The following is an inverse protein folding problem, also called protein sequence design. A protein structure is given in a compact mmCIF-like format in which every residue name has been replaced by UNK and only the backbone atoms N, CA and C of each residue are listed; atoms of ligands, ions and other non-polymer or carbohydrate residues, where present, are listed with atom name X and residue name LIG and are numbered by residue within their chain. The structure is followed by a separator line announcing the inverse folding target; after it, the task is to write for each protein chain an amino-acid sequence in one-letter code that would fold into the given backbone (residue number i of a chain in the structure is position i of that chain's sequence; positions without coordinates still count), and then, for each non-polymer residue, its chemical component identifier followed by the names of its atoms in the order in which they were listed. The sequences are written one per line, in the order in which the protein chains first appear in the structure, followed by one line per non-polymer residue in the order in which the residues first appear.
data_IF_207693470426
#
_entry.id   IF_207693470426
#
_cell.length_a   1.000
_cell.length_b   1.000
_cell.length_c   1.000
_cell.angle_alpha   90.00
_cell.angle_beta   90.00
_cell.angle_gamma   90.00
#
_symmetry.space_group_name_H-M   'P 1'
#
loop_
_entity.id
_entity.type
_entity.pdbx_description
1 polymer ?
#
# COMPACT_ATOMS: atom_id res chain seq x y z
N UNK A 1 -3.54 8.59 -29.37
CA UNK A 1 -2.71 9.15 -28.45
C UNK A 1 -1.87 7.97 -27.73
N UNK A 2 -0.71 7.95 -27.25
CA UNK A 2 -0.06 7.61 -25.95
C UNK A 2 -1.08 7.55 -24.81
N UNK A 3 -1.58 6.49 -24.10
CA UNK A 3 -2.05 6.90 -22.61
C UNK A 3 -1.25 7.64 -21.41
N UNK A 4 -1.58 8.15 -20.69
CA UNK A 4 -0.83 9.52 -19.61
C UNK A 4 -1.20 8.73 -18.20
N UNK A 5 0.10 8.12 -17.86
CA UNK A 5 0.18 7.83 -16.29
C UNK A 5 1.20 8.81 -15.51
N UNK A 6 0.42 9.26 -14.17
CA UNK A 6 1.34 10.39 -13.42
C UNK A 6 1.33 9.19 -12.31
N UNK A 7 2.67 9.67 -11.67
CA UNK A 7 3.10 8.76 -10.43
C UNK A 7 3.63 9.83 -9.16
N UNK A 8 3.03 9.93 -7.94
CA UNK A 8 3.40 10.60 -7.17
C UNK A 8 4.55 10.09 -6.66
N UNK A 9 5.65 10.19 -5.61
CA UNK A 9 7.05 9.63 -5.37
C UNK A 9 7.65 9.14 -6.75
N UNK A 10 7.89 9.33 -7.52
CA UNK A 10 8.48 8.37 -8.95
C UNK A 10 9.70 8.48 -8.87
N UNK A 11 10.40 8.76 -8.27
CA UNK A 11 12.02 8.85 -8.39
C UNK A 11 12.62 7.62 -7.47
N UNK A 12 11.91 6.79 -6.77
CA UNK A 12 12.53 6.03 -5.98
C UNK A 12 11.52 4.83 -5.69
N UNK A 13 12.37 3.58 -5.19
CA UNK A 13 11.41 2.87 -4.70
C UNK A 13 10.35 1.80 -5.65
N UNK A 14 8.65 1.72 -5.54
CA UNK A 14 8.05 1.34 -5.98
C UNK A 14 7.49 2.20 -7.23
N UNK A 15 7.34 4.05 -6.52
CA UNK A 15 6.91 4.92 -7.47
C UNK A 15 8.01 4.52 -9.00
N UNK A 16 9.23 4.72 -8.76
CA UNK A 16 10.03 4.45 -10.00
C UNK A 16 10.23 3.30 -11.06
N UNK A 17 9.70 1.80 -9.58
CA UNK A 17 9.40 0.82 -11.04
C UNK A 17 8.09 1.08 -11.27
N UNK A 18 7.20 1.91 -10.80
CA UNK A 18 5.58 1.84 -11.14
C UNK A 18 5.88 2.47 -12.68
N UNK A 19 6.99 3.81 -12.49
CA UNK A 19 6.81 4.40 -13.47
C UNK A 19 7.10 3.91 -14.94
N UNK A 20 8.89 3.03 -14.81
CA UNK A 20 9.00 2.06 -15.27
C UNK A 20 7.88 1.60 -16.04
N UNK A 21 7.39 0.69 -15.15
CA UNK A 21 6.10 -0.60 -15.71
C UNK A 21 5.02 0.50 -16.63
N UNK A 22 4.83 1.67 -16.34
CA UNK A 22 4.34 2.49 -17.49
C UNK A 22 4.88 2.30 -18.85
N UNK A 23 6.00 3.39 -18.36
CA UNK A 23 7.34 3.83 -19.61
C UNK A 23 7.39 2.23 -20.81
N UNK A 24 7.43 1.43 -20.20
CA UNK A 24 7.53 -0.27 -21.10
C UNK A 24 6.75 -0.63 -21.83
N UNK A 25 5.05 0.25 -21.22
CA UNK A 25 4.05 0.02 -22.27
C UNK A 25 4.28 0.72 -23.15
N UNK A 26 4.93 1.67 -22.95
CA UNK A 26 4.47 2.96 -24.03
C UNK A 26 3.57 3.92 -24.03
N UNK A 27 3.52 4.13 -22.23
CA UNK A 27 2.52 5.25 -22.15
C UNK A 27 3.43 6.45 -21.69
N UNK A 28 2.81 7.45 -21.83
CA UNK A 28 3.82 8.53 -21.40
C UNK A 28 3.73 8.98 -19.73
N UNK A 29 4.68 9.53 -19.33
CA UNK A 29 5.19 9.00 -17.82
C UNK A 29 5.14 10.39 -17.28
N UNK A 30 4.41 10.99 -16.04
CA UNK A 30 4.60 12.16 -15.21
C UNK A 30 5.22 11.31 -14.27
N UNK A 31 6.06 12.54 -13.33
CA UNK A 31 6.64 11.86 -12.12
C UNK A 31 6.67 13.00 -10.86
N UNK A 32 6.18 12.79 -9.81
CA UNK A 32 6.02 14.02 -9.34
C UNK A 32 7.09 13.82 -7.79
N UNK A 33 8.12 14.42 -7.32
CA UNK A 33 9.23 14.37 -5.89
C UNK A 33 9.62 15.25 -5.98
N UNK A 34 10.42 15.64 -4.69
CA UNK A 34 10.79 16.64 -3.98
C UNK A 34 12.42 16.88 -4.39
N UNK A 35 13.32 16.09 -5.00
CA UNK A 35 14.40 16.37 -5.28
C UNK A 35 14.93 15.84 -6.65
N UNK A 36 15.54 17.08 -7.20
CA UNK A 36 15.89 17.17 -8.43
C UNK A 36 16.75 16.67 -8.91
N UNK A 37 17.55 16.12 -8.51
CA UNK A 37 18.43 15.43 -8.68
C UNK A 37 18.05 14.03 -9.13
N UNK A 38 17.12 13.58 -8.44
CA UNK A 38 16.74 12.38 -9.14
C UNK A 38 16.05 12.38 -9.78
N UNK A 39 14.70 13.25 -9.87
CA UNK A 39 13.86 13.90 -10.85
C UNK A 39 14.69 13.79 -12.72
N UNK A 40 16.23 14.62 -12.78
CA UNK A 40 16.53 14.35 -13.72
C UNK A 40 17.01 13.07 -13.93
N UNK A 41 17.60 11.96 -13.16
CA UNK A 41 17.98 10.61 -13.09
C UNK A 41 16.90 9.94 -13.66
N UNK A 42 15.71 10.08 -12.98
CA UNK A 42 14.48 9.24 -13.39
C UNK A 42 14.34 9.41 -14.63
N UNK A 43 14.23 10.76 -14.93
CA UNK A 43 13.20 11.13 -16.09
C UNK A 43 14.32 10.61 -17.43
N UNK A 44 15.42 11.10 -17.07
CA UNK A 44 16.28 10.17 -18.64
C UNK A 44 16.53 8.33 -18.37
N UNK A 45 16.64 8.42 -17.49
CA UNK A 45 15.80 6.62 -17.87
C UNK A 45 14.65 6.25 -18.06
N UNK A 46 14.00 6.90 -17.73
CA UNK A 46 12.14 6.48 -18.37
C UNK A 46 12.30 6.98 -19.75
N UNK A 47 12.50 8.09 -20.24
CA UNK A 47 12.84 8.32 -21.97
C UNK A 47 13.66 7.20 -22.29
N UNK A 48 14.44 6.72 -21.78
CA UNK A 48 15.17 5.35 -23.04
C UNK A 48 14.02 4.31 -23.26
N UNK A 49 12.76 4.45 -22.94
CA UNK A 49 11.68 3.87 -23.09
C UNK A 49 11.09 3.86 -24.54
N UNK A 50 11.18 5.63 -25.02
CA UNK A 50 10.35 5.75 -26.21
C UNK A 50 9.52 6.50 -26.00
N UNK A 51 8.91 6.79 -24.81
CA UNK A 51 7.53 7.70 -24.19
C UNK A 51 7.78 8.89 -23.57
N UNK A 52 6.78 9.95 -23.80
CA UNK A 52 7.13 11.14 -23.07
C UNK A 52 6.84 11.29 -21.95
N UNK A 53 7.97 11.80 -21.29
CA UNK A 53 8.50 11.87 -19.85
C UNK A 53 8.32 13.09 -19.87
N UNK A 54 7.80 13.96 -17.87
CA UNK A 54 7.92 15.31 -17.87
C UNK A 54 7.92 15.05 -16.40
N UNK A 55 8.91 15.15 -15.72
CA UNK A 55 9.49 15.37 -14.24
C UNK A 55 9.03 16.57 -13.32
N UNK A 56 8.50 16.81 -12.39
CA UNK A 56 8.02 17.95 -11.89
C UNK A 56 8.67 18.29 -10.32
N UNK A 57 9.29 19.21 -10.21
CA UNK A 57 9.70 19.15 -8.64
C UNK A 57 8.59 19.50 -7.85
N UNK A 58 7.62 19.10 -6.75
CA UNK A 58 6.68 19.39 -5.84
C UNK A 58 6.89 18.68 -4.57
N UNK A 59 6.23 18.94 -3.33
CA UNK A 59 6.09 18.82 -2.09
C UNK A 59 4.44 18.30 -2.45
N UNK A 60 4.01 17.09 -2.26
CA UNK A 60 2.85 16.54 -2.53
C UNK A 60 1.91 17.02 -1.46
N UNK A 61 2.56 17.23 0.08
CA UNK A 61 1.79 17.91 1.14
C UNK A 61 1.26 19.40 0.28
N UNK A 62 1.62 20.51 -0.52
CA UNK A 62 1.23 21.41 -0.70
C UNK A 62 0.11 21.26 -1.94
N UNK A 63 -1.27 21.67 -1.54
CA UNK A 63 -2.17 20.64 -2.67
C UNK A 63 -1.93 21.90 -3.73
N UNK A 64 -1.36 23.10 -3.82
CA UNK A 64 -1.35 23.81 -4.96
C UNK A 64 -0.20 23.20 -5.97
N UNK A 65 0.72 23.20 -5.47
CA UNK A 65 1.82 22.40 -6.18
C UNK A 65 1.26 21.47 -6.44
N UNK A 66 0.21 20.41 -6.30
CA UNK A 66 0.16 18.88 -6.39
C UNK A 66 -1.09 19.46 -7.62
N UNK A 67 -2.04 21.09 -7.29
CA UNK A 67 -2.67 20.95 -8.44
C UNK A 67 -1.98 21.73 -9.90
N UNK A 68 -1.18 22.93 -9.50
CA UNK A 68 -0.16 22.97 -10.62
C UNK A 68 0.98 21.85 -11.46
N UNK A 69 1.18 20.95 -11.12
CA UNK A 69 1.95 19.89 -11.60
C UNK A 69 0.88 19.12 -12.28
N UNK A 70 -0.18 18.82 -11.85
CA UNK A 70 -1.72 18.04 -12.63
C UNK A 70 -1.62 18.87 -13.77
N UNK A 71 -2.11 19.92 -13.26
CA UNK A 71 -2.41 20.88 -14.90
C UNK A 71 -1.31 20.94 -16.18
N UNK A 72 -0.37 21.19 -15.66
CA UNK A 72 1.30 20.78 -16.39
C UNK A 72 0.89 19.18 -16.86
N UNK A 73 0.92 18.30 -16.46
CA UNK A 73 0.60 16.79 -17.10
C UNK A 73 -0.31 17.09 -17.96
N UNK A 74 -1.54 17.14 -17.76
CA UNK A 74 -2.71 17.39 -18.46
C UNK A 74 -2.07 18.52 -19.90
N UNK A 75 -1.72 19.26 -19.39
CA UNK A 75 -1.52 20.21 -21.39
C UNK A 75 -0.26 19.47 -21.62
N UNK A 76 0.95 19.34 -21.12
CA UNK A 76 2.01 18.73 -22.03
C UNK A 76 1.81 17.15 -22.67
N UNK A 77 1.79 16.69 -21.38
CA UNK A 77 1.57 14.99 -22.20
C UNK A 77 0.20 14.64 -22.46
N UNK A 78 -0.75 15.37 -22.46
CA UNK A 78 -2.11 14.73 -22.88
C UNK A 78 -3.51 14.59 -21.73
N UNK A 79 -4.28 13.92 -22.02
CA UNK A 79 -5.65 14.19 -21.21
C UNK A 79 -4.81 12.41 -19.89
N UNK A 80 -4.78 12.82 -18.60
CA UNK A 80 -4.39 12.01 -17.68
C UNK A 80 -5.35 10.86 -17.64
N UNK A 81 -4.76 9.73 -18.14
CA UNK A 81 -5.58 8.27 -18.03
C UNK A 81 -5.40 7.40 -16.82
N UNK A 82 -4.23 7.54 -15.87
CA UNK A 82 -4.58 6.96 -14.99
C UNK A 82 -3.17 7.85 -13.48
N UNK A 83 -3.94 8.17 -12.35
CA UNK A 83 -3.35 9.41 -11.27
C UNK A 83 -2.89 7.97 -10.59
N UNK A 84 -1.46 7.97 -9.63
CA UNK A 84 -1.03 6.86 -9.11
C UNK A 84 -0.62 7.90 -7.82
N UNK A 85 -1.09 7.99 -6.44
CA UNK A 85 -0.95 8.21 -5.43
C UNK A 85 -0.01 6.89 -4.17
N UNK A 86 0.90 7.07 -4.95
CA UNK A 86 2.61 6.68 -4.51
C UNK A 86 3.29 7.25 -2.78
N UNK A 87 3.64 8.39 -3.02
CA UNK A 87 4.25 9.52 -2.18
C UNK A 87 3.62 8.97 -0.96
N UNK A 88 5.21 8.79 0.12
CA UNK A 88 4.55 8.38 1.49
C UNK A 88 6.48 9.02 1.83
N UNK A 89 5.92 9.29 3.37
CA UNK A 89 6.97 9.32 4.56
C UNK A 89 6.79 8.79 5.97
N UNK A 90 7.32 8.21 6.89
CA UNK A 90 7.43 7.00 7.81
C UNK A 90 8.28 7.93 8.69
N UNK A 91 7.68 7.67 9.73
CA UNK A 91 8.88 7.92 11.26
C UNK A 91 9.12 5.89 11.67
N UNK A 92 9.99 6.10 12.47
CA UNK A 92 10.20 4.47 13.12
C UNK A 92 10.85 5.07 14.61
N UNK A 93 10.20 5.42 15.26
CA UNK A 93 10.07 5.75 16.75
C UNK A 93 8.95 4.98 17.88
N UNK A 94 9.02 5.30 19.44
CA UNK A 94 8.37 4.64 20.18
C UNK A 94 7.14 5.93 20.25
N UNK A 95 5.94 5.60 20.07
CA UNK A 95 5.03 7.05 19.99
C UNK A 95 4.85 7.60 21.24
N UNK A 96 5.96 8.08 22.42
CA UNK A 96 5.97 8.74 23.37
C UNK A 96 6.88 10.03 22.98
N UNK A 97 8.13 9.31 21.84
CA UNK A 97 9.36 10.47 21.32
C UNK A 97 8.78 11.06 20.34
N UNK A 98 7.93 10.84 19.36
CA UNK A 98 7.17 11.44 17.90
C UNK A 98 6.62 12.62 18.00
N UNK A 99 7.25 13.55 18.11
CA UNK A 99 7.09 14.92 17.68
C UNK A 99 5.44 15.09 17.20
N UNK A 100 5.03 16.53 17.65
CA UNK A 100 3.81 16.92 16.58
C UNK A 100 3.65 17.27 15.68
N UNK A 101 5.06 17.65 15.11
CA UNK A 101 5.29 18.11 13.54
C UNK A 101 5.49 17.48 13.05
N UNK A 102 6.40 16.15 13.54
CA UNK A 102 6.71 14.68 12.55
C UNK A 102 5.05 14.09 12.37
N UNK A 103 3.98 13.87 13.46
CA UNK A 103 3.28 13.81 13.60
C UNK A 103 2.28 14.26 11.81
N UNK A 104 2.28 15.54 12.13
CA UNK A 104 1.65 15.98 11.31
C UNK A 104 1.88 16.06 9.71
N UNK A 105 3.54 15.69 9.94
CA UNK A 105 4.22 15.56 8.10
C UNK A 105 3.71 14.65 7.51
N UNK A 106 3.72 13.32 8.68
CA UNK A 106 3.60 11.83 7.97
C UNK A 106 2.04 11.76 7.68
N UNK A 107 1.57 12.32 8.25
CA UNK A 107 -0.36 12.62 7.80
C UNK A 107 -0.19 13.61 6.81
N UNK A 108 0.44 14.74 6.33
CA UNK A 108 -0.09 15.54 5.55
C UNK A 108 1.03 15.07 3.87
N UNK A 109 2.23 14.05 4.47
CA UNK A 109 2.86 13.66 3.22
C UNK A 109 2.03 11.91 2.65
N UNK A 110 1.69 11.43 3.92
CA UNK A 110 1.16 9.72 3.36
C UNK A 110 -0.30 9.41 3.15
N UNK A 111 -1.09 10.76 3.68
CA UNK A 111 -2.87 10.89 3.79
C UNK A 111 -3.26 11.45 2.72
N UNK A 112 -2.84 13.06 3.52
CA UNK A 112 -3.62 14.31 2.53
C UNK A 112 -3.09 14.28 1.56
N UNK A 113 -1.59 14.00 0.50
CA UNK A 113 -0.91 14.38 -0.39
C UNK A 113 -2.22 13.19 -1.65
N UNK A 114 -2.56 11.95 -0.84
CA UNK A 114 -3.31 11.20 -1.17
C UNK A 114 -4.38 11.97 -1.78
N UNK A 115 -5.17 12.68 -0.67
CA UNK A 115 -6.37 13.21 -1.12
C UNK A 115 -6.61 14.36 -2.28
N UNK A 116 -5.15 15.23 -2.14
CA UNK A 116 -4.69 16.10 -2.81
C UNK A 116 -5.01 15.71 -4.32
N UNK A 117 -3.74 14.65 -4.51
CA UNK A 117 -3.51 13.65 -5.90
C UNK A 117 -5.00 13.68 -6.45
N UNK A 118 -5.91 12.77 -5.77
CA UNK A 118 -7.44 12.22 -5.85
C UNK A 118 -8.35 13.42 -6.51
N UNK A 119 -8.12 14.64 -5.73
CA UNK A 119 -8.60 15.82 -6.13
C UNK A 119 -8.72 16.31 -7.40
N UNK A 120 -6.76 16.80 -7.50
CA UNK A 120 -6.30 17.24 -8.65
C UNK A 120 -6.59 16.15 -10.14
N UNK A 121 -6.44 14.86 -9.77
CA UNK A 121 -7.08 14.08 -10.72
C UNK A 121 -8.51 14.38 -10.86
N UNK A 122 -9.39 14.15 -10.14
CA UNK A 122 -10.85 13.94 -10.49
C UNK A 122 -11.53 15.49 -11.14
N UNK A 123 -10.42 16.51 -10.94
CA UNK A 123 -10.80 17.77 -11.68
C UNK A 123 -10.78 17.57 -13.21
N UNK A 124 -9.58 16.94 -13.27
CA UNK A 124 -9.45 16.54 -15.15
C UNK A 124 -10.31 15.58 -16.00
N UNK A 125 -9.98 14.03 -14.69
CA UNK A 125 -10.94 12.95 -15.02
C UNK A 125 -12.92 13.05 -15.66
N UNK A 126 -13.21 13.83 -14.79
CA UNK A 126 -14.75 14.06 -14.25
C UNK A 126 -15.50 14.67 -15.82
N UNK A 127 -15.29 15.68 -16.18
CA UNK A 127 -15.31 16.30 -17.28
C UNK A 127 -15.80 15.32 -18.52
N UNK A 128 -14.39 14.31 -18.53
CA UNK A 128 -15.06 13.33 -19.70
C UNK A 128 -15.30 11.78 -19.09
N UNK A 129 -15.69 11.90 -18.27
CA UNK A 129 -15.93 10.55 -17.28
C UNK A 129 -14.96 9.51 -17.40
N UNK A 130 -14.09 9.62 -17.79
CA UNK A 130 -13.14 8.32 -17.58
C UNK A 130 -11.73 8.99 -16.55
N UNK A 131 -10.98 7.65 -16.29
CA UNK A 131 -9.56 7.74 -15.75
C UNK A 131 -9.74 6.70 -14.97
N UNK A 132 -8.72 6.74 -14.18
CA UNK A 132 -8.34 5.87 -13.00
C UNK A 132 -7.41 5.98 -12.10
N UNK A 133 -7.82 6.31 -10.81
CA UNK A 133 -6.84 6.80 -9.37
C UNK A 133 -6.37 5.27 -9.13
N UNK A 134 -5.43 5.37 -8.94
CA UNK A 134 -4.57 4.06 -8.01
C UNK A 134 -4.33 4.72 -6.31
N UNK A 135 -4.54 4.43 -5.19
CA UNK A 135 -4.22 4.36 -4.06
C UNK A 135 -3.17 3.52 -3.49
N UNK A 136 -2.15 3.97 -3.31
CA UNK A 136 -0.78 3.02 -3.04
C UNK A 136 -1.30 3.42 -1.36
N UNK A 137 -1.57 2.00 -0.68
CA UNK A 137 -1.93 1.51 0.39
C UNK A 137 -0.37 0.56 1.11
N UNK A 138 -0.85 0.06 2.06
CA UNK A 138 -0.18 -1.06 3.19
C UNK A 138 -1.09 -2.08 3.74
N UNK A 139 -0.28 -3.22 3.71
CA UNK A 139 -0.76 -4.47 4.94
C UNK A 139 -1.25 -3.46 6.11
N UNK A 140 0.13 -2.66 6.46
CA UNK A 140 -0.21 -1.21 7.87
C UNK A 140 -1.28 -0.72 7.63
N UNK A 141 -2.21 -0.45 6.85
CA UNK A 141 -3.69 -0.12 6.87
C UNK A 141 -4.10 -0.79 6.50
N UNK A 142 -4.35 -1.85 7.13
CA UNK A 142 -5.39 -2.79 7.66
C UNK A 142 -5.22 -3.35 9.18
N UNK A 143 -3.59 -3.43 9.25
CA UNK A 143 -3.67 -3.67 10.72
C UNK A 143 -2.09 -3.12 10.61
N UNK A 144 -2.51 -2.50 12.12
CA UNK A 144 -0.96 -1.52 12.48
C UNK A 144 -0.07 -2.37 13.22
N UNK A 145 1.43 -1.44 13.10
CA UNK A 145 2.14 -2.50 13.81
C UNK A 145 3.30 -1.36 14.74
N UNK A 146 3.72 -2.12 15.81
CA UNK A 146 4.71 -0.95 16.31
C UNK A 146 5.59 -0.03 16.33
N UNK A 147 5.93 1.00 16.36
CA UNK A 147 7.28 1.45 16.01
C UNK A 147 6.72 2.57 14.44
N UNK A 148 5.80 2.52 14.13
CA UNK A 148 4.97 3.00 12.71
C UNK A 148 3.59 3.27 12.67
N UNK A 149 3.82 4.07 14.09
CA UNK A 149 2.18 4.28 14.63
C UNK A 149 1.61 5.38 14.07
N UNK A 150 1.98 6.38 13.06
CA UNK A 150 1.66 7.73 12.32
C UNK A 150 1.30 6.80 11.01
N UNK A 151 2.26 6.02 10.40
CA UNK A 151 2.30 5.94 8.93
C UNK A 151 1.09 5.20 9.16
N UNK A 152 1.01 4.50 10.38
CA UNK A 152 -0.33 3.46 10.05
C UNK A 152 -1.89 3.89 10.35
N UNK A 153 -1.72 4.73 11.16
CA UNK A 153 -2.87 5.71 10.87
C UNK A 153 -3.26 6.61 9.82
N UNK A 154 -2.15 7.11 8.88
CA UNK A 154 -2.18 7.57 7.87
C UNK A 154 -2.43 6.62 6.55
N UNK A 155 -2.06 5.15 6.47
CA UNK A 155 -2.89 4.85 5.66
C UNK A 155 -4.19 3.78 5.73
N UNK A 156 -4.48 3.38 6.98
CA UNK A 156 -6.14 3.30 7.03
C UNK A 156 -6.54 4.69 6.87
N UNK A 157 -6.23 6.07 7.17
CA UNK A 157 -6.99 7.01 6.48
C UNK A 157 -7.07 7.07 5.05
N UNK A 158 -6.50 6.64 4.47
CA UNK A 158 -6.31 6.00 2.94
C UNK A 158 -7.69 5.76 2.45
N UNK A 159 -7.73 4.28 3.56
CA UNK A 159 -8.73 3.49 3.01
C UNK A 159 -9.94 3.67 3.71
N UNK A 160 -10.31 4.60 4.66
CA UNK A 160 -11.53 5.50 4.83
C UNK A 160 -11.49 6.28 3.78
N UNK A 161 -11.18 7.19 3.62
CA UNK A 161 -11.35 8.04 2.33
C UNK A 161 -11.69 7.66 1.64
N UNK A 162 -11.04 6.38 0.29
CA UNK A 162 -11.37 5.66 -0.72
C UNK A 162 -12.67 5.32 -0.48
N UNK A 163 -13.26 4.58 0.56
CA UNK A 163 -14.47 3.81 0.68
C UNK A 163 -15.63 4.57 0.38
N UNK A 164 -15.28 6.12 1.58
CA UNK A 164 -16.04 7.59 1.12
C UNK A 164 -16.75 7.64 -0.54
N UNK A 165 -15.12 7.88 -1.19
CA UNK A 165 -14.96 8.86 -2.13
C UNK A 165 -16.10 7.91 -2.96
N UNK A 166 -15.77 6.46 -3.41
CA UNK A 166 -15.95 5.24 -4.02
C UNK A 166 -18.03 5.59 -3.88
N UNK A 167 -18.61 4.90 -2.82
CA UNK A 167 -20.08 5.25 -2.38
C UNK A 167 -20.48 6.71 -3.00
N UNK A 168 -19.68 8.02 -3.26
CA UNK A 168 -20.14 9.23 -4.08
C UNK A 168 -20.06 8.56 -5.14
N UNK A 169 -18.55 8.29 -5.88
CA UNK A 169 -18.60 8.11 -7.66
C UNK A 169 -20.00 7.26 -7.95
N UNK A 170 -20.26 6.16 -7.05
CA UNK A 170 -21.34 5.44 -7.45
C UNK A 170 -22.42 5.47 -7.75
N UNK A 171 -22.81 6.60 -6.54
CA UNK A 171 -24.12 7.48 -5.98
C UNK A 171 -23.99 8.31 -7.83
N UNK A 172 -23.20 8.87 -7.69
CA UNK A 172 -23.23 10.12 -9.58
C UNK A 172 -22.89 9.42 -10.51
N UNK A 173 -22.64 8.03 -10.36
CA UNK A 173 -23.11 7.03 -11.77
C UNK A 173 -21.60 7.81 -12.47
N UNK A 174 -20.31 7.89 -11.81
CA UNK A 174 -18.97 8.77 -12.29
C UNK A 174 -17.99 6.98 -12.70
N UNK A 175 -17.95 7.00 -14.00
CA UNK A 175 -16.88 6.13 -14.89
C UNK A 175 -15.44 6.00 -14.52
N UNK A 176 -14.90 6.58 -13.33
CA UNK A 176 -13.88 6.83 -12.74
C UNK A 176 -13.34 5.58 -11.77
N UNK A 177 -12.22 4.78 -12.28
CA UNK A 177 -12.05 3.75 -11.67
C UNK A 177 -11.40 3.92 -10.46
N UNK A 178 -11.61 3.46 -9.15
CA UNK A 178 -11.19 3.97 -8.04
C UNK A 178 -10.26 1.99 -7.15
N UNK A 179 -9.21 2.29 -7.25
CA UNK A 179 -8.61 1.00 -6.33
C UNK A 179 -7.34 1.41 -5.42
N UNK A 180 -7.39 0.55 -4.58
CA UNK A 180 -6.36 0.49 -3.28
C UNK A 180 -5.75 -1.37 -3.31
N UNK A 181 -4.11 -0.62 -3.80
CA UNK A 181 -3.48 -1.47 -3.61
C UNK A 181 -2.32 -1.72 -2.01
N UNK A 182 -3.06 -2.91 -1.52
CA UNK A 182 -1.99 -2.89 -0.61
C UNK A 182 -1.01 -3.39 -0.46
N UNK A 183 -0.35 -2.96 0.06
CA UNK A 183 1.29 -3.77 -0.03
C UNK A 183 1.81 -4.33 1.18
N UNK A 184 2.77 -5.21 0.47
CA UNK A 184 3.80 -6.07 1.76
C UNK A 184 4.73 -5.09 2.42
N UNK A 185 5.71 -5.87 2.94
CA UNK A 185 7.37 -5.57 3.19
C UNK A 185 8.32 -5.51 1.94
N UNK A 186 8.84 -4.37 1.32
CA UNK A 186 9.51 -4.09 0.14
C UNK A 186 10.75 -3.62 0.13
N UNK A 187 11.37 -3.85 -0.50
CA UNK A 187 12.74 -3.98 -0.51
C UNK A 187 12.97 -2.18 -1.45
N UNK A 188 13.19 -1.48 -0.39
CA UNK A 188 13.06 0.04 -1.10
C UNK A 188 14.29 0.84 -0.41
N UNK A 189 14.52 2.00 -1.10
CA UNK A 189 15.59 3.01 -0.58
C UNK A 189 14.93 3.54 0.83
N UNK A 190 13.15 3.23 0.80
CA UNK A 190 12.47 3.71 1.87
C UNK A 190 13.74 3.30 3.61
N UNK A 191 13.73 2.03 3.82
CA UNK A 191 14.22 1.80 4.94
C UNK A 191 15.52 2.31 5.07
N UNK A 192 16.39 2.74 4.23
CA UNK A 192 17.57 3.33 4.65
C UNK A 192 17.57 4.99 5.19
N UNK A 193 16.22 5.67 4.44
CA UNK A 193 15.72 6.81 4.49
C UNK A 193 14.95 7.13 5.44
N UNK A 194 14.27 6.13 6.18
CA UNK A 194 13.16 6.88 7.49
C UNK A 194 14.16 7.47 8.15
N UNK A 195 13.20 8.56 8.82
CA UNK A 195 13.47 9.45 10.62
C UNK A 195 13.19 7.97 11.43
N UNK A 196 14.37 7.73 12.09
CA UNK A 196 14.67 7.08 13.02
C UNK A 196 14.92 7.37 14.02
N UNK A 197 14.39 6.95 15.93
CA UNK A 197 14.66 7.24 16.92
C UNK A 197 14.15 5.86 18.07
N UNK A 198 15.17 4.96 17.40
CA UNK A 198 15.25 3.24 18.41
C UNK A 198 16.65 3.27 18.60
N UNK A 199 17.59 4.31 18.52
CA UNK A 199 19.30 4.04 18.39
C UNK A 199 19.55 2.69 17.75
N UNK A 200 19.23 2.71 16.36
CA UNK A 200 19.37 1.32 15.67
C UNK A 200 18.91 1.84 14.02
N UNK A 201 19.56 0.97 13.04
CA UNK A 201 18.43 1.36 11.65
C UNK A 201 17.40 0.19 11.73
N UNK A 202 16.62 1.15 10.76
CA UNK A 202 15.54 0.16 10.85
C UNK A 202 15.58 -1.02 9.90
N UNK A 203 15.14 -2.29 10.34
CA UNK A 203 15.36 -3.42 9.87
C UNK A 203 13.96 -3.86 8.82
N UNK A 204 13.73 -4.74 7.79
CA UNK A 204 12.56 -5.13 7.29
C UNK A 204 11.98 -6.45 7.84
N UNK A 205 10.73 -6.65 8.44
CA UNK A 205 10.28 -7.84 8.84
C UNK A 205 10.23 -9.03 7.52
N UNK A 206 10.57 -9.92 7.43
CA UNK A 206 10.00 -10.41 6.07
C UNK A 206 8.65 -11.59 6.32
N UNK A 207 8.24 -11.80 5.59
CA UNK A 207 8.86 -11.65 3.87
C UNK A 207 8.67 -10.52 3.13
N UNK A 208 10.20 -10.28 2.87
CA UNK A 208 10.41 -9.12 1.47
C UNK A 208 10.48 -9.35 0.19
N UNK A 209 8.62 -8.32 -0.27
CA UNK A 209 8.84 -8.74 -1.97
C UNK A 209 9.97 -7.52 -2.63
N UNK A 210 10.05 -7.62 -3.96
CA UNK A 210 10.54 -7.45 -4.79
C UNK A 210 9.68 -5.73 -5.10
N UNK A 211 10.29 -4.90 -5.54
CA UNK A 211 9.15 -3.16 -5.85
C UNK A 211 9.10 -3.58 -7.28
N UNK A 212 9.49 -4.07 -8.24
CA UNK A 212 8.63 -4.86 -9.23
C UNK A 212 7.19 -5.62 -9.55
N UNK A 213 7.40 -6.09 -8.60
CA UNK A 213 5.92 -6.83 -8.05
C UNK A 213 4.91 -6.01 -7.71
N UNK A 214 5.21 -5.18 -7.15
CA UNK A 214 3.77 -3.79 -6.74
C UNK A 214 3.85 -3.18 -8.09
N UNK A 215 4.50 -2.81 -8.51
CA UNK A 215 4.56 -2.16 -9.95
C UNK A 215 3.75 -2.87 -10.60
N UNK A 216 3.67 -4.10 -10.70
CA UNK A 216 3.17 -4.89 -11.46
C UNK A 216 1.62 -4.62 -11.19
N UNK A 217 1.75 -5.27 -10.13
CA UNK A 217 0.04 -4.97 -9.71
C UNK A 217 -0.71 -3.20 -9.46
N UNK A 218 0.03 -2.24 -9.68
CA UNK A 218 -0.28 -1.35 -9.86
C UNK A 218 -0.78 -1.12 -11.47
N UNK A 219 0.17 -1.37 -12.49
CA UNK A 219 -0.05 -1.43 -13.58
C UNK A 219 -1.07 -2.68 -14.12
N UNK A 220 -1.58 -3.31 -13.66
CA UNK A 220 -2.85 -4.08 -13.53
C UNK A 220 -4.24 -3.34 -13.04
N UNK A 221 -3.95 -2.78 -11.74
CA UNK A 221 -4.75 -1.62 -11.06
C UNK A 221 -5.22 -0.50 -12.60
N UNK A 222 -4.27 -0.16 -13.15
CA UNK A 222 -4.59 0.84 -14.29
C UNK A 222 -5.16 0.33 -15.63
N UNK A 223 -5.14 -0.54 -15.64
CA UNK A 223 -5.96 -1.35 -16.64
C UNK A 223 -7.38 -2.40 -16.77
N UNK A 224 -7.14 -2.58 -15.09
CA UNK A 224 -8.22 -3.07 -15.03
C UNK A 224 -9.00 -2.69 -13.31
N UNK A 225 -10.37 -2.47 -13.89
CA UNK A 225 -11.36 -1.79 -12.68
C UNK A 225 -11.50 -2.55 -11.38
N UNK A 226 -10.80 -2.47 -10.20
CA UNK A 226 -10.88 -2.95 -9.07
C UNK A 226 -11.10 -2.52 -8.16
N UNK A 227 -11.93 -3.11 -7.26
CA UNK A 227 -12.03 -2.21 -5.61
C UNK A 227 -10.92 -1.89 -4.78
N UNK A 228 -9.95 -3.36 -4.85
CA UNK A 228 -8.89 -3.65 -3.71
C UNK A 228 -7.83 -4.78 -4.65
N UNK A 229 -6.51 -4.56 -4.58
CA UNK A 229 -5.52 -5.49 -4.75
C UNK A 229 -4.87 -5.61 -3.50
N UNK A 230 -4.35 -6.79 -3.11
CA UNK A 230 -3.85 -7.92 -2.03
C UNK A 230 -2.34 -8.08 -2.38
N UNK A 231 -1.42 -7.35 -2.54
CA UNK A 231 0.14 -8.26 -3.09
C UNK A 231 0.83 -8.54 -1.43
N UNK A 232 1.17 -10.01 -2.00
CA UNK A 232 1.71 -10.41 -0.74
C UNK A 232 0.75 -11.33 0.12
N UNK A 233 1.34 -12.55 -0.12
CA UNK A 233 0.32 -13.53 1.15
C UNK A 233 0.85 -12.85 2.75
N UNK A 234 1.46 -12.33 3.08
CA UNK A 234 1.55 -11.42 4.09
C UNK A 234 0.89 -10.24 4.02
N UNK A 235 -0.20 -9.60 3.54
CA UNK A 235 -0.93 -9.03 3.48
C UNK A 235 -2.27 -9.39 3.44
N UNK A 236 -2.35 -10.69 3.11
CA UNK A 236 -3.87 -11.08 3.19
C UNK A 236 -3.75 -11.99 4.13
N UNK A 237 -2.74 -12.51 5.03
CA UNK A 237 -2.69 -12.88 6.43
C UNK A 237 -3.06 -12.17 7.60
N UNK A 238 -2.44 -10.51 7.30
CA UNK A 238 -2.68 -9.63 7.98
C UNK A 238 -3.79 -8.99 8.24
N UNK A 239 -4.52 -9.02 6.84
CA UNK A 239 -5.88 -8.54 6.94
C UNK A 239 -7.21 -9.60 7.25
N UNK A 240 -6.73 -11.08 7.49
CA UNK A 240 -7.58 -11.65 7.64
C UNK A 240 -7.56 -12.22 9.25
N UNK A 241 -6.07 -11.98 9.94
CA UNK A 241 -5.90 -12.08 10.91
C UNK A 241 -6.57 -11.06 11.98
N UNK A 242 -6.64 -9.53 11.39
CA UNK A 242 -7.25 -8.40 11.92
C UNK A 242 -8.83 -8.76 11.99
N UNK A 243 -9.92 -8.87 10.94
CA UNK A 243 -11.07 -9.75 11.19
C UNK A 243 -11.36 -10.85 11.98
N UNK A 244 -10.07 -11.61 11.79
CA UNK A 244 -10.88 -12.88 12.69
C UNK A 244 -10.61 -12.62 14.26
N UNK A 245 -9.17 -12.53 14.62
CA UNK A 245 -9.17 -12.21 16.25
C UNK A 245 -8.25 -10.98 15.95
N UNK A 246 -8.78 -9.45 16.46
CA UNK A 246 -7.96 -8.61 16.29
C UNK A 246 -6.96 -8.53 18.22
N UNK A 247 -7.35 -9.16 19.11
CA UNK A 247 -6.68 -9.64 20.57
C UNK A 247 -5.50 -10.52 20.05
N UNK A 248 -5.66 -11.25 19.11
CA UNK A 248 -4.63 -12.37 19.02
C UNK A 248 -3.35 -11.22 17.83
N UNK A 249 -4.04 -10.58 17.26
CA UNK A 249 -3.01 -9.81 16.26
C UNK A 249 -2.51 -8.86 16.83
N UNK A 250 -3.30 -8.41 18.08
CA UNK A 250 -2.17 -7.37 18.53
C UNK A 250 -0.80 -7.96 19.47
N UNK A 251 -1.23 -8.99 20.10
CA UNK A 251 -0.10 -9.94 20.56
C UNK A 251 0.98 -10.28 19.96
N UNK A 252 0.63 -10.93 18.69
CA UNK A 252 1.41 -11.09 17.26
C UNK A 252 2.08 -9.45 17.22
N UNK A 253 1.78 -8.83 16.65
CA UNK A 253 2.16 -7.42 16.41
C UNK A 253 3.49 -6.80 17.63
N UNK A 254 3.00 -7.36 18.48
CA UNK A 254 3.76 -6.97 19.79
C UNK A 254 5.83 -7.13 19.55
N UNK A 255 5.64 -8.17 18.74
CA UNK A 255 6.89 -9.23 18.59
C UNK A 255 7.43 -8.45 17.19
N UNK A 256 7.06 -7.73 16.78
CA UNK A 256 7.08 -7.13 14.83
C UNK A 256 7.70 -5.68 15.62
N UNK A 257 8.13 -5.78 17.29
CA UNK A 257 8.79 -4.26 17.39
C UNK A 257 10.53 -5.05 17.17
N UNK A 258 10.45 -5.39 17.75
CA UNK A 258 12.15 -6.05 17.24
C UNK A 258 12.49 -6.66 16.35
N UNK A 259 11.72 -7.04 15.42
CA UNK A 259 11.77 -7.64 13.80
C UNK A 259 11.91 -6.44 13.15
N UNK A 260 11.78 -4.93 13.77
CA UNK A 260 12.24 -3.87 13.33
C UNK A 260 13.56 -3.30 13.25
N UNK A 261 14.23 -3.83 14.37
CA UNK A 261 15.34 -3.32 15.12
C UNK A 261 16.39 -3.79 14.16
N UNK A 262 17.80 -3.26 13.61
CA UNK A 262 18.70 -3.88 12.67
C UNK A 262 19.48 -3.61 13.77
N UNK A 263 20.63 -3.01 13.02
CA UNK A 263 22.04 -2.60 14.21
C UNK A 263 22.13 -1.49 14.59
N UNK A 264 22.86 -1.31 15.81
CA UNK A 264 22.78 0.11 16.70
C UNK A 264 23.34 1.08 15.90
N UNK A 265 22.90 1.93 15.62
CA UNK A 265 23.39 3.34 15.10
C UNK A 265 22.44 4.50 15.40
N UNK A 266 22.98 5.72 15.33
CA UNK A 266 22.47 7.04 15.69
C UNK A 266 21.18 7.14 15.16
N UNK A 267 20.49 7.92 16.29
CA UNK A 267 19.14 8.19 15.33
C UNK A 267 19.72 9.64 14.36
N UNK A 268 18.63 9.58 13.13
CA UNK A 268 18.82 10.04 11.91
C UNK A 268 17.75 10.86 11.45
N UNK A 269 17.56 12.34 11.26
CA UNK A 269 16.77 12.57 10.66
C UNK A 269 15.96 12.49 9.57
N UNK A 270 16.61 11.19 8.38
CA UNK A 270 16.09 10.80 7.47
C UNK A 270 15.20 11.74 6.49
N UNK A 271 13.99 10.99 5.67
CA UNK A 271 13.99 11.66 4.38
C UNK A 271 12.48 12.71 4.82
N UNK A 272 11.84 12.66 5.96
CA UNK A 272 10.66 13.28 6.47
C UNK A 272 10.60 14.65 6.29
N UNK A 273 11.39 15.83 6.31
CA UNK A 273 11.44 17.42 5.88
C UNK A 273 12.07 17.39 4.78
N UNK A 274 13.30 16.90 4.76
CA UNK A 274 14.61 17.26 3.47
C UNK A 274 14.17 15.84 2.77
N UNK A 275 14.62 15.56 1.43
CA UNK A 275 14.75 14.60 0.67
C UNK A 275 15.99 13.80 1.06
N UNK A 276 16.08 12.33 0.87
CA UNK A 276 17.30 12.11 1.08
C UNK A 276 18.30 11.72 0.19
N UNK A 277 19.94 12.11 0.51
CA UNK A 277 21.00 12.84 -0.58
C UNK A 277 20.62 10.99 -1.36
N UNK A 278 21.06 10.84 -2.35
CA UNK A 278 21.32 9.85 -3.02
C UNK A 278 20.91 9.77 -4.87
N UNK A 279 21.34 9.17 -5.61
CA UNK A 279 20.42 8.45 -6.85
C UNK A 279 19.11 7.55 -7.08
N UNK A 280 18.33 8.28 -7.92
CA UNK A 280 16.84 7.49 -8.33
C UNK A 280 17.50 6.14 -8.08
N UNK A 281 16.64 5.51 -7.23
CA UNK A 281 16.92 3.68 -7.28
C UNK A 281 15.79 2.76 -6.87
N UNK A 282 15.74 1.90 -7.24
CA UNK A 282 14.71 0.97 -7.11
C UNK A 282 14.43 0.29 -5.88
N UNK A 283 16.18 -0.49 -5.63
CA UNK A 283 15.79 -1.66 -4.97
C UNK A 283 16.60 -0.74 -3.51
N UNK A 284 16.50 -1.61 -2.24
CA UNK A 284 16.85 -1.16 -1.31
C UNK A 284 18.17 -2.21 -0.75
N UNK A 285 18.39 -2.13 0.44
CA UNK A 285 19.99 -3.04 1.33
C UNK A 285 19.42 -3.99 1.37
N UNK A 286 18.12 -4.75 0.93
CA UNK A 286 17.73 -6.01 1.30
C UNK A 286 17.65 -7.28 0.28
N UNK A 287 18.11 -7.26 -0.22
CA UNK A 287 18.11 -7.87 -1.73
C UNK A 287 18.52 -9.26 -1.74
N UNK A 288 19.58 -9.81 -0.67
CA UNK A 288 19.47 -10.92 -0.21
C UNK A 288 18.02 -11.79 0.42
N UNK A 289 17.31 -10.27 1.28
CA UNK A 289 15.95 -11.03 1.60
C UNK A 289 14.93 -11.16 1.15
N UNK A 290 14.94 -10.58 -0.30
CA UNK A 290 13.71 -10.28 -1.04
C UNK A 290 13.53 -11.94 -1.81
N UNK A 291 11.93 -12.30 -1.41
CA UNK A 291 11.54 -13.02 -1.74
C UNK A 291 11.42 -13.32 -3.58
N UNK A 292 11.94 -13.81 -4.55
CA UNK A 292 11.73 -13.99 -6.20
C UNK A 292 10.30 -14.06 -6.65
N UNK A 293 9.79 -13.65 -5.94
CA UNK A 293 7.82 -13.76 -7.11
C UNK A 293 7.75 -12.46 -7.74
N UNK A 294 6.84 -12.75 -8.75
CA UNK A 294 6.72 -11.73 -9.34
C UNK A 294 4.97 -11.87 -9.64
N UNK A 295 4.39 -12.41 -9.18
CA UNK A 295 2.97 -13.20 -9.37
C UNK A 295 2.14 -13.32 -8.20
N UNK A 296 2.53 -12.39 -7.31
CA UNK A 296 1.70 -12.93 -5.80
C UNK A 296 1.22 -11.77 -5.81
N UNK A 297 0.10 -11.12 -6.44
CA UNK A 297 -0.77 -10.01 -5.58
C UNK A 297 -2.69 -11.14 -6.29
N UNK A 298 -3.04 -9.73 -5.02
CA UNK A 298 -4.94 -10.95 -5.39
C UNK A 298 -5.80 -10.07 -5.32
N UNK A 299 -6.52 -10.29 -6.04
CA UNK A 299 -7.75 -9.09 -6.48
C UNK A 299 -8.60 -9.35 -5.48
N UNK A 300 -10.22 -8.36 -5.36
CA UNK A 300 -10.78 -8.29 -4.82
C UNK A 300 -11.98 -9.57 -4.90
N UNK A 301 -11.68 -10.47 -6.16
CA UNK A 301 -12.73 -11.36 -6.34
C UNK A 301 -12.44 -12.68 -5.88
N UNK A 302 -11.07 -12.58 -6.11
CA UNK A 302 -9.93 -13.67 -5.41
C UNK A 302 -10.06 -13.90 -3.98
N UNK A 303 -9.80 -12.53 -3.42
CA UNK A 303 -10.24 -12.46 -1.64
C UNK A 303 -11.41 -12.94 -1.27
N UNK A 304 -12.40 -12.22 -1.95
CA UNK A 304 -13.87 -12.71 -1.72
C UNK A 304 -14.10 -14.20 -1.50
N UNK A 305 -13.60 -14.81 -3.02
CA UNK A 305 -13.66 -16.51 -2.59
C UNK A 305 -13.09 -17.14 -1.86
N UNK A 306 -11.73 -16.43 -1.51
CA UNK A 306 -11.12 -17.10 -0.17
C UNK A 306 -11.84 -16.63 1.00
N UNK A 307 -12.16 -15.85 1.33
CA UNK A 307 -13.00 -15.12 2.65
C UNK A 307 -14.40 -16.06 2.86
N UNK A 308 -14.88 -16.50 1.63
CA UNK A 308 -15.95 -17.34 1.37
C UNK A 308 -15.88 -18.34 1.73
N UNK A 309 -14.61 -19.25 1.29
CA UNK A 309 -14.63 -20.62 1.51
C UNK A 309 -14.22 -21.02 2.45
N UNK A 310 -13.43 -19.97 3.44
CA UNK A 310 -12.42 -20.04 5.25
C UNK A 310 -14.05 -19.87 5.74
N UNK A 311 -14.80 -19.19 5.52
CA UNK A 311 -16.88 -19.04 6.36
C UNK A 311 -17.11 -20.24 6.19
N UNK A 312 -17.32 -21.00 4.33
CA UNK A 312 -17.83 -22.01 4.44
C UNK A 312 -17.41 -23.40 5.78
N UNK A 313 -16.13 -23.25 5.80
CA UNK A 313 -14.83 -24.35 6.31
C UNK A 313 -15.52 -24.10 7.87
N UNK A 314 -15.42 -23.17 8.32
CA UNK A 314 -15.98 -22.42 9.75
C UNK A 314 -17.15 -23.10 10.07
N UNK A 315 -18.29 -22.94 8.88
CA UNK A 315 -19.44 -23.17 9.14
C UNK A 315 -19.70 -24.54 9.17
N UNK A 316 -19.04 -25.31 8.59
CA UNK A 316 -18.96 -26.98 8.14
C UNK A 316 -18.58 -27.59 9.03
N UNK A 317 -17.18 -27.03 10.08
CA UNK A 317 -16.72 -27.84 10.92
C UNK A 317 -17.40 -27.49 12.50
N UNK A 318 -18.55 -26.43 12.92
CA UNK A 318 -19.07 -26.08 13.52
C UNK A 318 -20.26 -26.77 14.14
N UNK A 319 -20.71 -27.01 12.35
CA UNK A 319 -21.88 -28.00 12.28
C UNK A 319 -21.52 -29.33 12.79
N UNK A 320 -20.16 -30.33 11.92
CA UNK A 320 -19.67 -31.16 12.30
C UNK A 320 -19.27 -31.53 13.64
N UNK A 321 -19.18 -30.95 14.40
CA UNK A 321 -18.40 -30.16 16.26
C UNK A 321 -20.11 -30.90 17.02
N UNK A 322 -20.89 -29.96 16.48
CA UNK A 322 -22.35 -30.33 17.13
C UNK A 322 -23.00 -30.96 17.09
N UNK A 323 -22.87 -31.86 15.42
CA UNK A 323 -23.58 -33.24 15.45
C UNK A 323 -22.75 -34.24 15.90
N UNK A 324 -21.14 -34.17 16.45
CA UNK A 324 -20.40 -35.26 16.75
C UNK A 324 -20.96 -34.95 18.62
N UNK A 325 -21.01 -33.72 18.77
CA UNK A 325 -21.15 -33.71 20.39
C UNK A 325 -22.61 -34.51 20.53
N UNK A 326 -23.77 -34.04 19.73
CA UNK A 326 -24.89 -34.75 19.68
C UNK A 326 -24.96 -36.01 19.76
N UNK A 327 -24.48 -36.64 18.85
CA UNK A 327 -24.27 -38.54 18.92
C UNK A 327 -23.74 -38.89 19.72
N UNK A 328 -22.80 -38.48 20.65
CA UNK A 328 -22.04 -38.70 22.24
C UNK A 328 -22.28 -38.28 22.84
N UNK A 329 -23.84 -37.67 23.25
CA UNK A 329 -24.89 -37.46 24.07
C UNK A 329 -25.84 -38.39 23.98
N UNK A 330 -26.25 -38.84 22.83
CA UNK A 330 -27.51 -40.16 22.54
C UNK A 330 -26.50 -41.27 22.91
N UNK A 331 -25.46 -41.40 22.81
CA UNK A 331 -24.89 -42.99 23.52
C UNK A 331 -24.16 -43.05 24.62
N UNK A 332 -24.21 -41.82 25.40
CA UNK A 332 -23.75 -42.23 26.83
C UNK A 332 -25.46 -41.99 27.64
N UNK A 333 -26.54 -41.69 26.81
CA UNK A 333 -27.66 -41.74 27.35
C UNK A 333 -28.12 -42.74 27.53
N UNK A 334 -27.91 -43.70 25.77
CA UNK A 334 -27.97 -45.72 25.88
C UNK A 334 -27.31 -46.43 27.02
N UNK A 335 -25.74 -46.15 27.16
CA UNK A 335 -25.25 -46.81 28.36
C UNK A 335 -25.90 -46.76 29.26
N UNK A 336 -26.98 -45.37 30.32
CA UNK A 336 -27.35 -45.61 31.57
C UNK A 336 -28.55 -46.19 31.25
N UNK A 337 -28.92 -46.46 30.45
CA UNK A 337 -30.04 -47.32 30.27
C UNK A 337 -30.19 -48.84 30.02
N UNK A 338 -28.87 -49.40 30.60
CA UNK A 338 -28.65 -50.95 30.57
C UNK A 338 -29.05 -51.20 32.22
N UNK A 339 -30.06 -51.95 32.12
CA UNK A 339 -30.48 -52.28 33.83
C UNK A 339 -28.76 -53.34 34.42
N UNK A 340 -28.38 -53.21 35.16
CA UNK A 340 -27.31 -53.86 36.32
C UNK A 340 -27.81 -54.91 36.35
N UNK A 341 -28.16 -56.06 35.69
CA UNK A 341 -28.35 -57.51 36.00
C UNK A 341 -26.89 -57.99 36.50
N UNK A 342 -27.26 -58.15 37.66
CA UNK A 342 -26.28 -59.04 38.87
C UNK A 342 -25.66 -57.88 39.74
#
# INVERSE_FOLDING_TARGET
MARVAVVTGGTAGIGLATAHAFAREGWSVGIVARDEGRLRDAEAALRRHGGAVLAISADVADVEAVNAAADRFEAELGPIDTWVNNAMSSIVAPVPEIAPEEWRRVTETTYLSQVWGTLAALRHMRPRNRGTIVQVSSGLGLRSMPLQVPYCAAKHAVTGFTDGLRSELLHERVEIGLTVVYLPAVNTPQFGWARTRTGAEQDIPAPVFDPRLCADAILFAANNRRRDIWVGRSTVQMGLMQVVSPALSDRMMASGWDAQIGEAAPDKPGNLFKPAPGPAAIDGKFSDKTTPTRSEFFTDRQRDVLVAGLAAACIGGAAALALGAGAARRLGRRRRLLPRLF
#
